data_IF_754218000400
#
_entry.id   IF_754218000400
#
_cell.length_a   1.000
_cell.length_b   1.000
_cell.length_c   1.000
_cell.angle_alpha   90.00
_cell.angle_beta   90.00
_cell.angle_gamma   90.00
#
_symmetry.space_group_name_H-M   'P 1'
#
loop_
_entity.id
_entity.type
_entity.pdbx_description
1 polymer ?
#
# COMPACT_ATOMS: atom_id res chain seq x y z
N UNK A 1 -66.86 23.96 -25.58
CA UNK A 1 -66.45 22.70 -24.68
C UNK A 1 -65.22 22.69 -25.46
N UNK A 2 -64.30 22.47 -24.55
CA UNK A 2 -62.64 22.15 -24.88
C UNK A 2 -62.40 21.28 -25.92
N UNK A 3 -61.38 21.13 -26.30
CA UNK A 3 -60.03 19.93 -26.89
C UNK A 3 -58.86 20.84 -27.46
N UNK A 4 -57.63 20.43 -26.70
CA UNK A 4 -56.42 21.71 -26.77
C UNK A 4 -55.71 20.64 -27.90
N UNK A 5 -54.86 21.77 -29.04
CA UNK A 5 -53.69 21.54 -29.89
C UNK A 5 -52.35 20.81 -29.01
N UNK A 6 -52.14 20.12 -29.57
CA UNK A 6 -50.76 19.50 -28.72
C UNK A 6 -49.51 19.55 -30.66
N UNK A 7 -48.86 20.47 -31.27
CA UNK A 7 -48.17 20.12 -32.03
C UNK A 7 -46.78 19.83 -31.79
N UNK A 8 -46.16 19.16 -32.37
CA UNK A 8 -44.94 18.48 -32.01
C UNK A 8 -43.84 19.25 -32.93
N UNK A 9 -42.96 20.24 -31.95
CA UNK A 9 -41.80 21.29 -32.68
C UNK A 9 -40.62 19.77 -32.72
N UNK A 10 -39.84 19.64 -33.84
CA UNK A 10 -39.11 19.24 -34.06
C UNK A 10 -38.06 20.57 -34.21
N UNK A 11 -36.81 20.45 -33.47
CA UNK A 11 -35.79 21.44 -33.10
C UNK A 11 -34.38 20.82 -33.13
N UNK A 12 -33.88 20.94 -34.66
CA UNK A 12 -32.64 20.57 -35.01
C UNK A 12 -31.73 21.70 -34.66
N UNK A 13 -30.86 21.75 -33.17
CA UNK A 13 -30.20 22.73 -33.04
C UNK A 13 -28.37 21.79 -33.25
N UNK A 14 -27.92 22.67 -34.37
CA UNK A 14 -26.39 22.68 -34.99
C UNK A 14 -25.55 22.87 -33.51
N UNK A 15 -24.95 22.33 -32.86
CA UNK A 15 -23.73 22.84 -32.26
C UNK A 15 -22.54 22.75 -32.98
N UNK A 16 -21.77 23.65 -33.55
CA UNK A 16 -20.50 23.96 -34.47
C UNK A 16 -19.39 23.26 -33.43
N UNK A 17 -18.69 22.56 -33.31
CA UNK A 17 -17.29 21.63 -33.02
C UNK A 17 -16.51 22.78 -33.08
N UNK A 18 -15.72 23.36 -32.36
CA UNK A 18 -14.52 24.05 -32.37
C UNK A 18 -13.51 22.79 -31.97
N UNK A 19 -13.29 22.72 -32.96
CA UNK A 19 -11.77 21.42 -32.80
C UNK A 19 -10.55 22.42 -32.82
N UNK A 20 -10.44 22.76 -31.72
CA UNK A 20 -8.99 23.57 -31.23
C UNK A 20 -7.92 21.72 -31.37
N UNK A 21 -7.08 22.43 -32.11
CA UNK A 21 -5.67 21.65 -31.87
C UNK A 21 -5.23 21.70 -30.79
N UNK A 22 -5.63 21.09 -29.53
CA UNK A 22 -4.28 20.35 -28.68
C UNK A 22 -3.05 19.38 -29.14
N UNK A 23 -1.99 19.87 -29.11
CA UNK A 23 -0.81 18.54 -30.07
C UNK A 23 -0.94 18.18 -28.83
N UNK A 24 -1.59 16.81 -29.27
CA UNK A 24 -1.23 15.25 -28.44
C UNK A 24 0.44 15.29 -28.57
N UNK A 25 0.82 15.88 -27.09
CA UNK A 25 2.57 14.94 -26.94
C UNK A 25 2.31 13.19 -27.26
N UNK A 26 2.99 12.99 -27.88
CA UNK A 26 3.85 11.32 -27.94
C UNK A 26 3.23 10.68 -26.15
N UNK A 27 1.79 9.92 -26.98
CA UNK A 27 1.76 9.12 -25.75
C UNK A 27 2.21 7.71 -25.94
N UNK A 28 3.21 7.91 -25.42
CA UNK A 28 4.58 6.41 -25.09
C UNK A 28 3.29 5.75 -24.12
N UNK A 29 2.80 4.66 -24.69
CA UNK A 29 2.10 3.76 -23.71
C UNK A 29 2.85 3.18 -22.96
N UNK A 30 3.39 3.49 -22.21
CA UNK A 30 4.39 2.59 -21.41
C UNK A 30 3.50 2.57 -19.80
N UNK A 31 2.67 1.33 -19.95
CA UNK A 31 1.81 1.38 -18.99
C UNK A 31 2.53 1.03 -17.67
N UNK A 32 2.78 2.07 -16.47
CA UNK A 32 3.32 2.16 -15.22
C UNK A 32 2.82 0.73 -14.52
N UNK A 33 3.42 0.07 -14.31
CA UNK A 33 3.11 -1.50 -13.56
C UNK A 33 2.77 -0.96 -12.01
N UNK A 34 2.97 0.08 -12.28
CA UNK A 34 2.81 0.49 -10.22
C UNK A 34 0.95 0.95 -10.10
N UNK A 35 0.61 0.31 -9.67
CA UNK A 35 -1.15 0.95 -9.19
C UNK A 35 -0.50 2.05 -8.32
N UNK A 36 -0.81 3.72 -8.80
CA UNK A 36 -0.66 4.95 -8.04
C UNK A 36 -1.84 4.93 -7.08
N UNK A 37 -2.83 4.92 -7.19
CA UNK A 37 -4.13 4.66 -6.33
C UNK A 37 -4.28 4.43 -4.99
N UNK A 38 -2.89 3.43 -4.78
CA UNK A 38 -2.95 2.69 -3.38
C UNK A 38 -2.56 3.67 -2.31
N UNK A 39 -3.27 3.54 -1.26
CA UNK A 39 -3.00 4.00 0.03
C UNK A 39 -3.27 3.68 1.05
N UNK A 40 -2.96 3.93 2.53
CA UNK A 40 -3.33 3.78 3.90
C UNK A 40 -4.74 3.71 4.01
N UNK A 41 -5.32 2.31 4.46
CA UNK A 41 -6.22 2.52 4.50
C UNK A 41 -7.12 3.15 5.48
N UNK A 42 -6.31 3.77 6.53
CA UNK A 42 -6.67 4.83 7.50
C UNK A 42 -7.16 6.17 6.99
N UNK A 43 -6.92 6.51 5.74
CA UNK A 43 -7.53 7.42 4.91
C UNK A 43 -8.54 7.03 4.03
N UNK A 44 -9.35 6.01 3.79
CA UNK A 44 -10.46 5.58 3.31
C UNK A 44 -11.61 6.69 3.29
N UNK A 45 -11.29 7.17 3.95
CA UNK A 45 -12.54 8.33 3.94
C UNK A 45 -12.30 9.88 3.21
N UNK A 46 -11.04 9.67 2.59
CA UNK A 46 -10.60 11.20 2.08
C UNK A 46 -11.83 11.22 0.82
N UNK A 47 -11.98 11.75 0.81
CA UNK A 47 -12.75 12.71 -1.22
C UNK A 47 -12.24 12.07 -1.90
N UNK A 48 -12.73 11.64 -2.91
CA UNK A 48 -12.53 10.82 -4.45
C UNK A 48 -11.84 12.11 -5.35
N UNK A 49 -11.82 13.37 -4.48
CA UNK A 49 -10.58 14.60 -5.51
C UNK A 49 -9.47 14.52 -5.15
N UNK A 50 -9.04 14.08 -3.57
CA UNK A 50 -8.14 13.95 -3.24
C UNK A 50 -6.98 12.54 -3.13
N UNK A 51 -7.91 12.04 -3.36
CA UNK A 51 -7.51 10.33 -3.82
C UNK A 51 -6.54 10.79 -5.34
N UNK A 52 -7.65 11.67 -6.07
CA UNK A 52 -7.09 11.90 -7.91
C UNK A 52 -6.39 13.27 -7.99
N UNK A 53 -5.73 13.82 -7.32
CA UNK A 53 -5.32 14.50 -6.45
C UNK A 53 -3.91 13.98 -6.57
N UNK A 54 -3.62 12.82 -5.18
CA UNK A 54 -2.77 11.93 -4.95
C UNK A 54 -2.37 11.16 -6.26
N UNK A 55 -3.15 10.30 -6.90
CA UNK A 55 -2.73 9.89 -7.87
C UNK A 55 -1.81 10.22 -8.94
N UNK A 56 -2.51 11.99 -9.81
CA UNK A 56 -1.66 12.58 -10.33
C UNK A 56 -0.24 13.10 -9.76
N UNK A 57 -0.28 13.17 -8.52
CA UNK A 57 1.18 13.63 -7.54
C UNK A 57 2.16 12.37 -7.79
N UNK A 58 1.80 11.08 -7.65
CA UNK A 58 2.38 9.44 -7.75
C UNK A 58 3.07 9.67 -9.12
N UNK A 59 2.15 10.15 -10.33
CA UNK A 59 2.25 10.19 -11.19
C UNK A 59 3.37 11.16 -11.73
N UNK A 60 3.48 12.42 -11.34
CA UNK A 60 4.36 12.57 -11.38
C UNK A 60 5.67 12.79 -11.35
N UNK A 61 5.91 12.14 -10.06
CA UNK A 61 6.89 11.76 -9.45
C UNK A 61 7.81 10.81 -10.12
N UNK A 62 6.81 9.62 -10.27
CA UNK A 62 7.51 8.34 -11.05
C UNK A 62 8.11 9.03 -12.15
N UNK A 63 7.49 10.24 -13.23
CA UNK A 63 8.24 10.76 -14.60
C UNK A 63 8.89 11.76 -14.45
N UNK A 64 9.06 12.03 -13.10
CA UNK A 64 9.67 13.86 -12.91
C UNK A 64 9.37 14.73 -13.44
N UNK A 65 7.98 14.84 -13.54
CA UNK A 65 7.22 16.05 -13.71
C UNK A 65 7.76 16.95 -12.79
N UNK A 66 7.69 18.04 -13.29
CA UNK A 66 7.90 19.21 -12.30
C UNK A 66 6.28 19.82 -12.15
N UNK A 67 5.49 19.78 -12.52
CA UNK A 67 4.37 20.69 -11.97
C UNK A 67 3.32 19.40 -11.90
N UNK A 68 2.20 19.76 -10.83
CA UNK A 68 1.39 18.75 -10.68
C UNK A 68 -0.54 20.04 -10.72
N UNK A 69 -1.36 19.43 -11.33
CA UNK A 69 -2.54 20.57 -11.69
C UNK A 69 -3.27 19.55 -10.17
N UNK A 70 -4.06 20.61 -9.36
CA UNK A 70 -5.47 20.30 -8.63
C UNK A 70 -5.47 22.04 -7.79
N UNK A 71 -6.99 21.53 -7.05
CA UNK A 71 -7.55 22.86 -6.14
C UNK A 71 -5.74 22.81 -5.04
N UNK A 72 -5.24 23.56 -4.96
CA UNK A 72 -4.42 23.21 -3.48
C UNK A 72 -4.77 23.44 -2.32
N UNK A 73 -5.95 24.30 -2.03
CA UNK A 73 -6.87 23.55 -0.63
C UNK A 73 -6.85 22.34 -0.56
N UNK A 74 -6.27 20.79 -0.71
CA UNK A 74 -6.37 19.94 -0.82
C UNK A 74 -5.14 19.70 -0.69
N UNK A 75 -4.26 20.23 -0.48
CA UNK A 75 -2.46 20.15 -0.35
C UNK A 75 -2.12 19.14 0.77
N UNK A 76 -2.95 19.63 1.64
CA UNK A 76 -2.46 19.29 2.96
C UNK A 76 -2.99 17.42 3.05
N UNK A 77 -3.93 16.84 2.78
CA UNK A 77 -4.62 16.06 3.05
C UNK A 77 -4.06 14.61 1.40
N UNK A 78 -3.36 15.64 0.38
CA UNK A 78 -2.84 14.87 -0.70
C UNK A 78 -0.98 14.62 0.02
N UNK A 79 -0.62 15.65 0.75
CA UNK A 79 0.83 15.35 1.24
C UNK A 79 0.47 14.28 2.47
N UNK A 80 -0.50 14.19 2.53
CA UNK A 80 -0.65 12.98 4.21
C UNK A 80 -0.69 11.77 3.48
N UNK A 81 -1.37 11.79 2.26
CA UNK A 81 -1.48 10.58 1.36
C UNK A 81 -0.22 10.10 0.76
N UNK A 82 0.58 11.14 0.04
CA UNK A 82 1.92 11.09 -0.43
C UNK A 82 2.74 10.81 0.34
N UNK A 83 3.20 10.98 1.40
CA UNK A 83 4.79 10.59 2.29
C UNK A 83 4.35 9.04 3.42
N UNK A 84 2.88 9.05 3.71
CA UNK A 84 2.50 7.76 4.07
C UNK A 84 2.62 6.69 3.39
N UNK A 85 1.97 6.65 1.90
CA UNK A 85 1.87 5.66 1.23
C UNK A 85 2.31 5.59 0.03
N UNK A 86 3.52 6.59 -0.69
CA UNK A 86 3.94 6.38 -1.81
C UNK A 86 5.68 6.12 -2.24
N UNK A 87 6.21 5.30 -1.97
CA UNK A 87 7.66 4.84 -1.57
C UNK A 87 8.63 5.70 -2.38
N UNK A 88 8.68 6.50 -3.54
CA UNK A 88 8.90 7.30 -4.39
C UNK A 88 9.30 8.59 -3.81
N UNK A 89 8.64 8.86 -2.74
CA UNK A 89 8.45 10.20 -2.21
C UNK A 89 9.78 10.27 -1.58
N UNK A 90 10.39 9.70 -1.76
CA UNK A 90 12.08 10.03 -1.33
C UNK A 90 12.67 10.61 -2.35
N UNK A 91 12.29 10.87 -3.90
CA UNK A 91 12.85 11.50 -4.50
C UNK A 91 12.71 12.69 -4.63
N UNK A 92 11.78 13.45 -3.58
CA UNK A 92 11.28 14.81 -4.00
C UNK A 92 12.45 15.62 -2.88
N UNK A 93 12.98 16.46 -3.03
CA UNK A 93 13.39 17.58 -2.80
C UNK A 93 12.22 18.51 -1.71
N UNK A 94 11.83 19.30 -2.30
CA UNK A 94 10.46 20.49 -2.32
C UNK A 94 9.56 20.42 -3.17
N UNK A 95 8.51 20.87 -2.15
CA UNK A 95 6.69 20.71 -3.01
C UNK A 95 6.95 22.19 -2.49
N UNK A 96 5.99 23.18 -3.60
CA UNK A 96 5.94 24.53 -3.68
C UNK A 96 4.33 24.82 -4.60
N UNK A 97 3.59 25.70 -3.60
CA UNK A 97 2.22 25.85 -4.12
C UNK A 97 2.29 26.99 -4.95
N UNK A 98 1.64 26.88 -5.81
CA UNK A 98 1.57 28.49 -7.35
C UNK A 98 0.72 29.23 -6.42
N UNK A 99 1.00 30.33 -7.31
CA UNK A 99 0.56 31.76 -6.50
C UNK A 99 -1.16 31.62 -6.77
N UNK A 100 -1.19 31.44 -7.83
CA UNK A 100 -2.85 30.90 -8.37
C UNK A 100 -3.78 29.85 -8.12
N UNK A 101 -3.18 29.22 -7.01
CA UNK A 101 -3.69 28.20 -6.33
C UNK A 101 -3.89 27.17 -7.03
N UNK A 102 -3.68 26.98 -9.16
CA UNK A 102 -3.60 25.91 -9.64
C UNK A 102 -3.10 24.73 -9.70
N UNK A 103 -2.08 24.35 -9.03
CA UNK A 103 -1.15 23.69 -8.46
C UNK A 103 -0.13 23.50 -7.57
N UNK A 104 0.78 22.48 -7.63
CA UNK A 104 2.37 22.53 -7.42
C UNK A 104 3.74 22.56 -8.15
N UNK A 105 4.22 22.98 -7.77
CA UNK A 105 6.06 22.60 -8.08
C UNK A 105 6.55 21.46 -7.63
N UNK A 106 7.09 20.53 -8.30
CA UNK A 106 7.78 19.66 -7.37
C UNK A 106 9.23 19.53 -7.75
N UNK A 107 10.22 19.79 -6.84
CA UNK A 107 12.08 19.90 -7.37
C UNK A 107 12.45 18.32 -6.95
N UNK A 108 13.13 17.94 -7.68
CA UNK A 108 13.41 16.37 -7.15
C UNK A 108 15.31 16.36 -6.51
N UNK A 109 15.55 15.39 -5.82
CA UNK A 109 17.11 15.37 -4.91
C UNK A 109 17.56 14.92 -6.25
N UNK A 110 17.51 14.55 -7.70
CA UNK A 110 18.25 14.24 -8.46
C UNK A 110 17.64 14.80 -10.00
N UNK A 111 18.78 14.73 -11.32
CA UNK A 111 18.30 14.83 -12.57
C UNK A 111 16.91 14.05 -13.16
N UNK A 112 16.19 14.44 -13.62
CA UNK A 112 14.84 14.29 -14.19
C UNK A 112 14.91 12.39 -14.68
N UNK A 113 16.24 12.14 -15.43
CA UNK A 113 16.59 11.36 -15.75
C UNK A 113 16.84 9.97 -15.18
N UNK A 114 17.50 10.45 -14.07
CA UNK A 114 17.86 9.31 -12.93
C UNK A 114 17.06 9.23 -12.25
N UNK A 115 15.56 10.20 -11.95
CA UNK A 115 14.46 9.87 -11.04
C UNK A 115 13.58 8.54 -12.03
N UNK A 116 13.33 8.96 -13.36
CA UNK A 116 12.94 7.98 -13.85
C UNK A 116 13.49 6.94 -14.23
N UNK A 117 14.91 6.50 -14.49
CA UNK A 117 15.49 5.15 -14.47
C UNK A 117 15.07 5.10 -13.06
N UNK A 118 15.62 5.06 -11.41
CA UNK A 118 15.48 4.63 -10.28
C UNK A 118 13.83 4.72 -10.50
N UNK A 119 12.77 5.17 -10.24
CA UNK A 119 11.91 4.75 -10.44
C UNK A 119 11.27 3.81 -11.44
N UNK A 120 11.29 3.59 -12.30
CA UNK A 120 11.17 2.74 -13.59
C UNK A 120 12.19 1.05 -12.43
N UNK A 121 13.24 1.11 -12.22
CA UNK A 121 13.41 0.26 -11.68
C UNK A 121 12.95 -0.35 -10.42
N UNK A 122 12.34 0.61 -9.64
CA UNK A 122 11.57 -0.14 -8.57
C UNK A 122 10.21 -0.57 -9.11
N UNK A 123 9.54 0.46 -9.80
CA UNK A 123 8.14 -0.62 -10.71
C UNK A 123 8.32 -1.92 -11.12
N UNK A 124 9.90 -2.00 -11.77
CA UNK A 124 9.87 -3.54 -12.50
C UNK A 124 10.50 -4.82 -11.32
N UNK A 125 11.10 -4.07 -10.13
CA UNK A 125 11.32 -4.54 -9.05
C UNK A 125 9.77 -4.95 -8.63
N UNK A 126 8.91 -4.30 -7.93
CA UNK A 126 7.57 -4.19 -7.05
C UNK A 126 6.74 -5.43 -8.38
N UNK A 127 6.71 -5.42 -9.62
CA UNK A 127 6.30 -6.51 -10.32
C UNK A 127 6.43 -7.66 -10.64
N UNK A 128 7.83 -7.94 -10.57
CA UNK A 128 8.81 -8.96 -10.26
C UNK A 128 8.16 -9.78 -8.81
N UNK A 129 8.21 -8.77 -7.56
CA UNK A 129 7.82 -9.55 -6.51
C UNK A 129 6.06 -9.72 -5.93
N UNK A 130 5.47 -9.19 -6.90
CA UNK A 130 4.03 -9.55 -7.18
C UNK A 130 3.78 -10.54 -7.94
N UNK A 131 4.37 -11.15 -8.92
CA UNK A 131 4.56 -12.49 -9.80
C UNK A 131 4.77 -13.31 -8.71
N UNK A 132 5.92 -13.39 -8.04
CA UNK A 132 6.89 -14.50 -6.99
C UNK A 132 5.99 -14.56 -6.09
N UNK A 133 4.65 -13.31 -5.45
CA UNK A 133 3.57 -13.36 -4.55
C UNK A 133 2.66 -14.33 -5.21
N UNK A 134 2.69 -14.22 -6.37
CA UNK A 134 1.22 -15.26 -7.01
C UNK A 134 0.26 -14.27 -7.69
N UNK A 135 0.46 -12.64 -7.11
CA UNK A 135 -0.75 -11.99 -7.53
C UNK A 135 -1.72 -11.78 -8.60
N UNK A 136 -2.55 -11.85 -8.24
CA UNK A 136 -3.68 -12.41 -9.29
C UNK A 136 -3.82 -13.57 -9.79
N UNK A 137 -3.19 -14.54 -9.68
CA UNK A 137 -2.84 -16.17 -10.18
C UNK A 137 -3.37 -17.13 -9.17
N UNK A 138 -3.18 -16.78 -7.46
CA UNK A 138 -3.97 -17.21 -6.52
C UNK A 138 -5.09 -16.73 -5.91
N UNK A 139 -5.35 -17.45 -4.91
CA UNK A 139 -6.42 -16.65 -4.22
C UNK A 139 -5.82 -15.43 -3.53
N UNK A 140 -6.95 -14.90 -2.44
CA UNK A 140 -6.64 -13.33 -1.56
C UNK A 140 -5.68 -14.12 -0.38
N UNK A 141 -6.02 -15.10 0.20
CA UNK A 141 -5.41 -15.52 1.20
C UNK A 141 -3.91 -16.01 1.38
N UNK A 142 -3.88 -16.72 0.47
CA UNK A 142 -2.43 -17.44 -0.18
C UNK A 142 -1.72 -16.28 -0.77
N UNK A 143 -2.01 -14.78 -1.71
CA UNK A 143 -1.21 -13.56 -1.75
C UNK A 143 -0.70 -13.31 -0.57
N UNK A 144 -1.78 -12.94 0.37
CA UNK A 144 -1.29 -12.25 1.65
C UNK A 144 -0.14 -13.50 2.64
N UNK A 145 -0.28 -14.33 2.40
CA UNK A 145 0.85 -15.14 3.34
C UNK A 145 2.55 -15.20 2.46
N UNK A 146 2.02 -15.58 1.07
CA UNK A 146 3.17 -15.45 -0.21
C UNK A 146 3.92 -14.13 0.02
N UNK A 147 3.46 -12.60 0.32
CA UNK A 147 3.74 -11.13 0.34
C UNK A 147 4.19 -11.10 1.93
N UNK A 148 3.67 -11.50 2.60
CA UNK A 148 3.95 -11.70 4.16
C UNK A 148 5.37 -12.58 4.20
N UNK A 149 5.45 -13.90 3.87
CA UNK A 149 6.64 -14.41 3.76
C UNK A 149 7.65 -13.83 2.93
N UNK A 150 7.58 -13.28 1.38
CA UNK A 150 8.97 -12.71 0.90
C UNK A 150 9.02 -11.57 1.61
N UNK A 151 8.17 -10.82 2.11
CA UNK A 151 9.17 -9.58 3.17
C UNK A 151 10.07 -10.11 4.13
N UNK A 152 9.47 -11.39 5.09
CA UNK A 152 10.00 -11.92 5.85
C UNK A 152 11.37 -12.25 5.91
N UNK A 153 11.64 -12.78 4.33
CA UNK A 153 12.77 -13.95 4.07
C UNK A 153 13.35 -13.01 2.94
N UNK A 154 13.56 -11.92 2.66
CA UNK A 154 14.24 -10.69 2.03
C UNK A 154 14.52 -9.68 2.24
N UNK A 155 13.85 -9.04 3.85
CA UNK A 155 14.46 -8.09 4.20
C UNK A 155 14.91 -8.07 5.70
N UNK A 156 16.08 -7.98 5.95
CA UNK A 156 16.83 -8.03 7.33
C UNK A 156 16.42 -6.77 8.19
N UNK A 157 17.01 -6.55 9.40
CA UNK A 157 17.35 -5.50 10.43
C UNK A 157 18.51 -4.49 10.27
N UNK A 158 17.47 -3.39 9.58
CA UNK A 158 18.86 -2.37 9.46
C UNK A 158 19.23 -1.86 10.36
N UNK A 159 20.95 -1.79 10.73
CA UNK A 159 21.58 -1.19 11.59
C UNK A 159 22.09 0.55 11.92
N UNK A 160 21.23 0.78 10.52
CA UNK A 160 21.33 2.35 10.17
C UNK A 160 20.11 2.99 10.02
N UNK A 161 20.06 4.14 10.67
CA UNK A 161 19.03 5.15 10.79
C UNK A 161 18.68 5.76 9.45
N UNK A 162 17.23 5.93 9.35
CA UNK A 162 16.94 6.38 7.47
C UNK A 162 16.61 4.92 6.69
N UNK A 163 16.01 3.97 7.34
CA UNK A 163 15.35 3.15 6.47
C UNK A 163 14.33 3.43 5.46
N UNK A 164 13.69 3.36 4.30
CA UNK A 164 12.94 3.52 3.76
C UNK A 164 12.08 2.38 3.10
N UNK A 165 10.75 2.74 2.80
CA UNK A 165 9.89 1.39 1.90
C UNK A 165 10.91 1.10 0.58
N UNK A 166 11.40 2.48 -0.09
CA UNK A 166 12.32 2.23 -1.15
C UNK A 166 13.31 1.29 -0.85
N UNK A 167 14.07 1.56 0.41
CA UNK A 167 15.42 0.98 0.59
C UNK A 167 14.95 -0.83 0.96
N UNK A 168 13.68 -1.09 1.77
CA UNK A 168 13.35 -3.10 1.59
C UNK A 168 13.28 -3.47 0.34
N UNK A 169 12.76 -2.34 -0.48
CA UNK A 169 12.03 -3.32 -1.68
C UNK A 169 13.44 -3.25 -2.04
N UNK A 170 14.35 -2.29 -2.82
CA UNK A 170 15.53 -2.13 -3.31
C UNK A 170 16.47 -2.91 -2.53
N UNK A 171 17.11 -2.65 -1.37
CA UNK A 171 17.79 -3.52 -1.05
C UNK A 171 17.82 -4.71 0.17
N UNK A 172 16.59 -4.96 0.28
CA UNK A 172 16.46 -5.65 1.35
C UNK A 172 16.34 -5.62 2.79
N UNK A 173 16.41 -4.22 3.33
CA UNK A 173 17.29 -3.96 4.95
C UNK A 173 15.78 -2.67 4.94
N UNK A 174 15.84 -2.45 6.60
CA UNK A 174 14.50 -1.83 6.74
C UNK A 174 14.54 -2.49 8.52
N UNK A 175 13.94 -0.85 9.37
CA UNK A 175 13.45 -1.43 10.63
C UNK A 175 12.04 -1.62 10.65
N UNK A 176 11.51 -1.69 11.54
CA UNK A 176 10.05 -2.39 11.83
C UNK A 176 9.12 -1.41 10.89
N UNK A 177 9.01 -0.56 11.31
CA UNK A 177 8.49 0.47 10.15
C UNK A 177 8.46 0.29 8.43
N UNK A 178 9.25 -0.07 8.15
CA UNK A 178 10.16 0.03 7.01
C UNK A 178 9.76 -1.24 6.56
N UNK A 179 9.76 -2.71 7.53
CA UNK A 179 9.67 -3.89 6.95
C UNK A 179 7.73 -3.83 7.15
N UNK A 180 7.15 -3.65 7.61
CA UNK A 180 5.38 -3.38 7.58
C UNK A 180 4.89 -2.63 6.96
N UNK A 181 5.84 -1.24 6.28
CA UNK A 181 5.21 -0.61 5.28
C UNK A 181 5.59 -1.37 3.77
N UNK A 182 6.90 -2.08 4.10
CA UNK A 182 6.95 -2.82 2.32
C UNK A 182 5.93 -3.63 1.92
N UNK A 183 5.71 -4.56 3.06
CA UNK A 183 4.43 -5.72 3.17
C UNK A 183 3.08 -4.85 2.99
N UNK A 184 2.78 -3.76 3.29
CA UNK A 184 1.42 -3.35 3.21
C UNK A 184 1.68 -2.65 1.93
N UNK A 185 2.57 -1.96 1.00
CA UNK A 185 2.71 -1.34 0.17
C UNK A 185 2.30 -2.65 -1.08
N UNK A 186 2.66 -4.11 -0.96
CA UNK A 186 2.78 -4.98 -2.04
C UNK A 186 1.20 -5.30 -1.57
N UNK A 187 0.66 -5.74 -0.29
CA UNK A 187 -0.67 -5.72 -0.28
C UNK A 187 -1.38 -4.67 -1.04
N UNK A 188 -1.41 -3.66 -0.92
CA UNK A 188 -2.41 -2.90 -2.05
C UNK A 188 -2.03 -2.98 -3.25
N UNK A 189 -0.53 -3.42 -3.54
CA UNK A 189 -0.45 -3.24 -5.09
C UNK A 189 -1.25 -4.38 -5.41
N UNK A 190 -1.47 -5.81 -4.50
CA UNK A 190 -2.74 -6.87 -5.12
C UNK A 190 -3.93 -6.25 -4.80
N UNK A 191 -4.60 -5.51 -4.60
CA UNK A 191 -5.71 -4.81 -4.00
C UNK A 191 -6.35 -5.61 -2.87
N UNK A 192 -5.46 -5.61 -1.91
CA UNK A 192 -5.85 -5.77 -0.16
C UNK A 192 -5.62 -4.46 0.62
N UNK A 193 -6.88 -4.22 1.24
CA UNK A 193 -6.73 -3.28 2.43
C UNK A 193 -5.66 -3.33 3.54
N UNK A 194 -4.86 -2.10 3.49
CA UNK A 194 -3.74 -2.53 4.68
C UNK A 194 -3.31 -1.13 5.04
N UNK A 195 -3.15 -1.04 6.42
CA UNK A 195 -3.08 -0.18 7.18
C UNK A 195 -1.55 -0.23 7.96
N UNK A 196 -0.76 0.75 7.91
CA UNK A 196 0.24 0.85 8.83
C UNK A 196 -0.04 1.40 10.67
N UNK A 197 0.51 0.59 11.15
CA UNK A 197 0.06 0.65 12.60
C UNK A 197 1.24 1.00 13.63
N UNK A 198 1.08 2.18 14.30
CA UNK A 198 2.22 2.32 15.12
C UNK A 198 1.67 1.62 16.36
N UNK A 199 1.89 0.91 16.48
CA UNK A 199 2.17 -0.20 17.84
C UNK A 199 3.01 0.32 19.43
N UNK A 200 2.62 0.76 20.15
CA UNK A 200 3.12 0.70 21.43
C UNK A 200 4.01 -0.01 22.85
N UNK A 201 4.68 -0.55 22.88
CA UNK A 201 4.77 -0.90 24.27
C UNK A 201 4.30 -0.05 25.69
N UNK A 202 4.55 -1.05 26.63
CA UNK A 202 4.18 -0.37 27.94
C UNK A 202 4.70 0.96 28.10
N UNK A 203 6.18 1.03 28.29
CA UNK A 203 6.97 2.16 28.50
C UNK A 203 6.38 3.22 26.84
N UNK A 204 6.01 2.90 25.95
CA UNK A 204 5.52 4.33 25.10
C UNK A 204 6.62 4.30 24.14
N UNK A 205 7.74 2.99 23.71
CA UNK A 205 8.43 3.05 22.54
C UNK A 205 7.66 2.20 21.81
N UNK A 206 7.73 2.83 20.12
CA UNK A 206 6.93 2.95 19.29
C UNK A 206 7.71 1.78 18.02
N UNK A 207 7.11 0.59 17.25
CA UNK A 207 7.02 -0.11 16.94
C UNK A 207 5.78 -0.07 15.71
N UNK A 208 6.37 -0.66 14.34
CA UNK A 208 5.79 -0.70 13.21
C UNK A 208 5.46 -1.59 12.96
N UNK A 209 3.67 -2.15 13.10
CA UNK A 209 2.86 -3.21 12.68
C UNK A 209 2.19 -3.12 11.71
N UNK A 210 1.69 -3.93 10.58
CA UNK A 210 0.72 -3.81 9.66
C UNK A 210 -0.81 -4.71 9.82
N UNK A 211 -1.52 -3.88 9.46
CA UNK A 211 -2.83 -4.11 9.40
C UNK A 211 -3.49 -4.40 8.27
N UNK A 212 -4.09 -5.45 8.02
CA UNK A 212 -5.11 -6.53 6.80
C UNK A 212 -6.14 -6.39 7.00
N UNK A 213 -6.85 -6.01 6.03
CA UNK A 213 -8.67 -6.45 5.87
C UNK A 213 -8.59 -8.23 5.42
N UNK A 214 -9.03 -9.08 5.90
CA UNK A 214 -9.06 -10.44 5.16
C UNK A 214 -10.69 -10.83 5.01
N UNK A 215 -11.56 -10.80 4.10
CA UNK A 215 -12.31 -10.74 4.48
C UNK A 215 -13.28 -10.49 5.01
N UNK A 216 -13.44 -9.12 5.34
CA UNK A 216 -14.09 -7.97 6.32
C UNK A 216 -13.61 -8.36 7.05
N UNK A 217 -12.40 -8.54 7.99
CA UNK A 217 -12.25 -8.79 9.42
C UNK A 217 -10.54 -8.26 9.66
N UNK A 218 -10.44 -7.73 10.05
CA UNK A 218 -8.75 -7.29 10.26
C UNK A 218 -7.81 -7.92 10.93
N UNK A 219 -6.64 -8.23 10.62
CA UNK A 219 -5.91 -9.05 11.36
C UNK A 219 -4.55 -8.38 11.17
N UNK A 220 -3.48 -8.13 12.30
CA UNK A 220 -2.25 -7.76 13.05
C UNK A 220 -1.18 -8.56 12.30
N UNK A 221 -0.02 -8.12 11.71
CA UNK A 221 0.78 -8.79 11.43
C UNK A 221 2.29 -7.99 11.91
N UNK A 222 3.05 -8.67 12.09
CA UNK A 222 4.84 -7.83 12.43
C UNK A 222 5.58 -8.64 11.86
N UNK A 223 6.24 -8.26 10.38
CA UNK A 223 6.79 -8.78 9.92
C UNK A 223 8.80 -8.40 10.58
N UNK A 224 8.72 -7.73 11.13
CA UNK A 224 10.19 -7.56 12.19
C UNK A 224 10.33 -8.34 13.09
N UNK A 225 9.43 -8.72 13.90
CA UNK A 225 9.26 -9.91 14.73
C UNK A 225 9.66 -10.83 14.57
N UNK A 226 8.84 -11.23 12.96
CA UNK A 226 9.41 -12.77 12.55
C UNK A 226 10.68 -12.69 12.42
N UNK A 227 11.41 -11.78 11.93
CA UNK A 227 12.48 -11.74 11.22
C UNK A 227 13.65 -11.65 12.24
N UNK A 228 13.50 -11.02 13.59
CA UNK A 228 14.36 -11.26 14.42
C UNK A 228 14.26 -12.69 15.18
N UNK A 229 13.11 -13.00 15.30
CA UNK A 229 12.62 -14.24 16.26
C UNK A 229 12.96 -15.61 15.62
N UNK A 230 12.60 -15.79 14.02
CA UNK A 230 13.12 -17.01 13.15
C UNK A 230 13.75 -17.00 12.12
N UNK A 231 13.93 -15.69 11.35
CA UNK A 231 14.44 -15.26 10.04
C UNK A 231 13.45 -15.23 9.29
N UNK A 232 12.21 -15.33 9.99
CA UNK A 232 11.13 -15.30 8.52
C UNK A 232 10.49 -16.85 7.98
N UNK A 233 11.44 -17.70 8.35
CA UNK A 233 11.07 -19.14 8.50
C UNK A 233 9.48 -19.90 8.53
N UNK A 234 9.35 -18.82 9.86
CA UNK A 234 7.77 -19.40 10.27
C UNK A 234 6.66 -18.50 10.23
N UNK A 235 5.49 -18.55 11.09
CA UNK A 235 3.95 -17.30 10.45
C UNK A 235 3.61 -17.09 12.21
N UNK A 236 4.73 -16.78 12.84
CA UNK A 236 3.98 -16.77 14.50
C UNK A 236 3.56 -15.35 14.72
N UNK A 237 4.10 -14.50 13.73
CA UNK A 237 3.73 -13.12 14.04
C UNK A 237 2.65 -12.92 13.25
N UNK A 238 2.01 -14.31 11.93
CA UNK A 238 1.35 -13.51 11.03
C UNK A 238 -0.41 -13.44 11.08
N UNK A 239 -1.27 -12.81 10.86
CA UNK A 239 -2.73 -12.86 11.06
C UNK A 239 -2.88 -12.65 12.64
N UNK A 240 -2.65 -12.22 13.63
CA UNK A 240 -2.43 -11.73 14.92
C UNK A 240 -3.91 -11.37 15.04
N UNK A 241 -4.14 -11.68 16.31
CA UNK A 241 -5.05 -11.05 17.61
C UNK A 241 -4.61 -9.54 17.86
N UNK A 242 -4.98 -9.01 18.75
CA UNK A 242 -5.02 -7.51 19.91
C UNK A 242 -4.45 -8.66 21.33
N UNK A 243 -4.87 -9.80 21.19
CA UNK A 243 -4.49 -10.42 22.62
C UNK A 243 -3.18 -10.85 22.53
N UNK A 244 -2.99 -11.74 20.62
CA UNK A 244 -1.53 -12.24 20.78
C UNK A 244 -0.67 -11.36 20.63
N UNK A 245 -0.95 -9.62 20.10
CA UNK A 245 0.34 -8.58 20.05
C UNK A 245 0.56 -8.20 21.46
N UNK A 246 -0.71 -8.26 22.22
CA UNK A 246 -0.34 -7.83 23.75
C UNK A 246 0.19 -8.63 24.20
N UNK A 247 0.35 -10.12 23.79
CA UNK A 247 1.13 -11.14 24.76
C UNK A 247 2.84 -11.09 24.21
N UNK A 248 3.11 -10.22 22.90
CA UNK A 248 4.70 -9.88 22.91
C UNK A 248 4.56 -8.57 23.05
N UNK A 249 3.91 -7.74 23.98
CA UNK A 249 4.68 -6.89 24.77
C UNK A 249 3.97 -5.27 23.98
N UNK A 250 2.98 -5.59 23.01
CA UNK A 250 2.41 -4.00 22.28
C UNK A 250 1.36 -4.00 22.97
N UNK A 251 1.53 -3.14 23.53
CA UNK A 251 -0.19 -2.42 24.56
C UNK A 251 -0.91 -0.99 23.91
N UNK A 252 -0.51 -0.92 22.87
CA UNK A 252 -1.37 0.51 22.52
C UNK A 252 -1.14 0.21 20.66
N UNK A 253 -2.48 0.57 19.48
CA UNK A 253 -2.22 0.67 18.51
C UNK A 253 -2.86 2.16 17.68
N UNK A 254 -2.26 2.61 17.26
CA UNK A 254 -2.88 3.86 16.52
C UNK A 254 -2.20 3.83 15.02
N UNK A 255 -3.52 4.11 14.39
CA UNK A 255 -3.06 4.66 13.17
C UNK A 255 -1.96 6.07 12.64
N UNK A 256 -1.60 5.85 11.50
CA UNK A 256 -0.70 7.03 11.23
C UNK A 256 -1.67 8.39 11.36
N UNK A 257 -2.44 8.46 11.38
CA UNK A 257 -3.39 10.04 11.67
C UNK A 257 -3.26 9.87 13.12
N UNK A 258 -2.97 9.08 14.09
CA UNK A 258 -2.95 8.98 15.68
C UNK A 258 -4.30 8.44 16.08
N UNK A 259 -5.30 8.61 15.30
CA UNK A 259 -6.61 7.65 15.67
C UNK A 259 -6.06 6.41 16.08
N UNK A 260 -7.34 5.86 17.03
CA UNK A 260 -6.86 4.69 17.84
C UNK A 260 -7.18 3.21 16.49
N UNK A 261 -6.23 2.37 16.16
CA UNK A 261 -6.73 1.50 15.99
C UNK A 261 -7.76 0.49 16.00
N UNK A 262 -8.76 -0.52 15.57
CA UNK A 262 -9.88 -1.26 16.19
C UNK A 262 -9.07 -2.36 16.50
N UNK A 263 -10.00 -2.97 17.44
CA UNK A 263 -9.09 -4.69 18.03
C UNK A 263 -9.38 -5.24 16.48
N UNK A 264 -8.25 -6.52 16.98
CA UNK A 264 -8.37 -7.63 16.12
C UNK A 264 -9.05 -8.75 16.76
N UNK A 265 -10.04 -8.93 16.39
CA UNK A 265 -10.30 -10.12 18.02
C UNK A 265 -10.50 -11.83 17.03
N UNK A 266 -10.47 -11.69 16.22
CA UNK A 266 -10.72 -13.01 15.40
C UNK A 266 -9.69 -14.16 15.28
N UNK A 267 -9.63 -15.24 15.62
CA UNK A 267 -8.79 -16.26 16.14
C UNK A 267 -8.13 -17.03 14.74
N UNK A 268 -8.55 -16.71 13.84
CA UNK A 268 -9.02 -17.38 12.76
C UNK A 268 -7.02 -18.13 11.97
N UNK A 269 -6.24 -17.43 12.41
CA UNK A 269 -4.72 -17.61 12.30
C UNK A 269 -3.79 -18.39 13.76
N UNK A 270 -4.66 -18.33 14.67
CA UNK A 270 -3.86 -18.88 15.73
C UNK A 270 -2.97 -19.71 16.02
N UNK A 271 -3.17 -20.71 15.05
CA UNK A 271 -2.60 -22.21 14.64
C UNK A 271 -1.53 -22.05 14.57
N UNK A 272 -0.94 -20.28 13.69
CA UNK A 272 0.33 -20.16 13.23
C UNK A 272 1.24 -19.44 14.68
N UNK A 273 0.65 -19.69 15.66
CA UNK A 273 1.37 -18.76 17.12
C UNK A 273 2.74 -20.37 17.09
N UNK A 274 2.23 -21.22 17.26
CA UNK A 274 3.46 -22.92 17.26
C UNK A 274 3.76 -23.09 16.20
N UNK A 275 3.80 -22.17 15.10
CA UNK A 275 4.26 -22.61 13.49
C UNK A 275 5.68 -22.91 13.32
N UNK A 276 6.09 -24.24 13.24
CA UNK A 276 7.50 -24.35 13.15
C UNK A 276 7.84 -24.66 11.44
N UNK A 277 6.91 -24.83 11.17
CA UNK A 277 6.95 -25.54 9.14
C UNK A 277 5.62 -25.18 8.71
N UNK A 278 5.63 -24.54 7.37
CA UNK A 278 4.08 -24.17 7.08
C UNK A 278 3.86 -24.60 5.43
N UNK A 279 3.39 -24.76 4.69
CA UNK A 279 2.96 -24.54 3.64
C UNK A 279 1.62 -24.54 2.77
N UNK A 280 1.64 -24.00 1.61
CA UNK A 280 0.35 -23.76 1.24
C UNK A 280 0.22 -25.19 -0.14
N UNK A 281 -0.75 -25.72 0.23
CA UNK A 281 -1.60 -26.77 -0.53
C UNK A 281 -1.45 -26.76 -1.94
N UNK A 282 -1.20 -27.21 -3.16
CA UNK A 282 -0.61 -27.24 -4.46
C UNK A 282 -1.88 -26.69 -5.22
N UNK A 283 -3.06 -26.59 -4.86
CA UNK A 283 -4.51 -25.97 -5.28
C UNK A 283 -4.54 -24.61 -4.56
N UNK A 284 -3.61 -24.22 -3.96
CA UNK A 284 -3.48 -22.83 -2.74
C UNK A 284 -5.03 -23.01 -1.99
N UNK A 285 -5.70 -24.18 -1.96
CA UNK A 285 -6.98 -24.34 -1.07
C UNK A 285 -6.91 -24.03 0.40
N UNK A 286 -5.81 -24.90 1.17
CA UNK A 286 -5.14 -24.68 2.19
C UNK A 286 -3.96 -24.73 2.39
N UNK A 287 -3.41 -23.94 3.96
CA UNK A 287 -2.37 -23.94 4.56
C UNK A 287 -2.37 -24.88 5.14
N UNK A 288 -1.65 -25.93 5.23
CA UNK A 288 -0.44 -26.71 6.33
C UNK A 288 0.13 -26.56 7.26
N UNK A 289 0.38 -26.20 8.76
CA UNK A 289 0.77 -25.59 9.43
C UNK A 289 1.50 -26.91 10.90
N UNK A 290 2.81 -26.77 10.59
CA UNK A 290 3.24 -27.69 11.69
C UNK A 290 3.73 -27.45 12.73
N UNK A 291 2.96 -27.45 14.22
CA UNK A 291 3.16 -26.60 15.24
C UNK A 291 4.22 -27.67 16.36
N UNK A 292 4.68 -26.83 16.70
CA UNK A 292 5.24 -27.24 18.09
C UNK A 292 5.35 -28.79 18.64
N UNK A 293 4.41 -29.44 18.57
CA UNK A 293 4.33 -30.82 19.12
C UNK A 293 4.47 -31.75 17.46
N UNK A 294 4.62 -31.37 16.61
CA UNK A 294 5.25 -31.91 15.53
C UNK A 294 3.69 -32.50 14.97
N UNK A 295 2.24 -31.97 15.10
CA UNK A 295 0.84 -31.97 14.39
C UNK A 295 1.08 -31.14 13.49
N UNK A 296 0.33 -31.50 12.41
CA UNK A 296 0.41 -30.82 11.24
C UNK A 296 -1.59 -30.54 11.23
N UNK A 297 -1.75 -28.89 11.56
CA UNK A 297 -2.89 -28.54 11.18
C UNK A 297 -3.54 -27.87 9.90
N UNK A 298 -4.87 -27.81 9.30
CA UNK A 298 -4.78 -27.48 7.80
C UNK A 298 -6.19 -26.56 7.93
N UNK A 299 -5.58 -25.43 7.65
CA UNK A 299 -6.63 -24.10 7.08
C UNK A 299 -6.78 -23.83 6.16
N UNK A 300 -8.13 -23.43 5.65
CA UNK A 300 -8.82 -23.03 4.75
C UNK A 300 -8.42 -21.24 4.02
N UNK A 301 -8.17 -21.23 3.03
CA UNK A 301 -7.37 -19.80 2.35
C UNK A 301 -8.49 -19.62 1.35
#
# INVERSE_FOLDING_TARGET
>A
MSKKIIAVFLCAVLVLSFAACAKKGSTDTQTDALKYNTFDGAYASYDASVVSAYEDMCRAVYRADGEVRFNTGMLNDVLQLFYTSFPLQIFVKDIERKDDASGITVTYTKSADEVRAEAKAFSDKIAAILDECKAGKTNRRAFIINAYHYTVTHVKESKKGGATIYSAVMNGEGDSFTASGMFEYLLRQGGVNASHILAQDAAGVSWGVSMAEIDGENFLFDPMTEIIANGGAQLCYFGMTTEDANAEGLKKFYYTNRAEAPACDNPYFDICRQCTAWEISENDTDLLVTQNNGEVVQVAL
#
